data_IF_468297151322
#
_entry.id   IF_468297151322
#
_cell.length_a   1.000
_cell.length_b   1.000
_cell.length_c   1.000
_cell.angle_alpha   90.00
_cell.angle_beta   90.00
_cell.angle_gamma   90.00
#
_symmetry.space_group_name_H-M   'P 1'
#
loop_
_entity.id
_entity.type
_entity.pdbx_description
1 polymer ?
#
# COMPACT_ATOMS: atom_id res chain seq x y z
N UNK A 1 -7.49 -5.96 14.70
CA UNK A 1 -6.74 -4.82 13.10
C UNK A 1 -5.34 -4.46 14.03
N UNK A 2 -4.34 -4.33 13.49
CA UNK A 2 -2.76 -3.90 13.89
C UNK A 2 -2.76 -2.21 13.22
N UNK A 3 -2.20 -1.63 13.97
CA UNK A 3 -2.08 -0.37 13.33
C UNK A 3 -0.28 0.34 12.45
N UNK A 4 -0.47 0.55 11.80
CA UNK A 4 0.94 0.69 10.84
C UNK A 4 1.20 2.07 10.18
N UNK A 5 2.17 2.42 9.34
CA UNK A 5 2.41 3.73 8.97
C UNK A 5 3.38 3.16 7.62
N UNK A 6 3.21 3.30 6.18
CA UNK A 6 3.22 3.63 5.15
C UNK A 6 4.24 4.55 4.98
N UNK A 7 5.66 4.08 5.00
CA UNK A 7 6.93 5.13 4.50
C UNK A 7 6.56 5.67 3.72
N UNK A 8 5.43 5.82 2.57
CA UNK A 8 5.32 6.72 1.51
C UNK A 8 4.55 7.89 2.27
N UNK A 9 4.10 7.91 3.02
CA UNK A 9 3.99 9.51 4.16
C UNK A 9 4.81 9.94 3.97
N UNK A 10 6.23 9.89 3.97
CA UNK A 10 7.11 10.76 4.29
C UNK A 10 8.32 10.92 2.73
N UNK A 11 7.58 10.44 2.06
CA UNK A 11 8.16 10.94 0.24
C UNK A 11 9.07 12.06 0.68
N UNK A 12 8.82 13.47 0.29
CA UNK A 12 9.02 14.17 0.04
C UNK A 12 10.33 14.21 0.81
N UNK A 13 10.57 13.95 2.00
CA UNK A 13 12.35 13.75 3.18
C UNK A 13 12.78 12.23 2.16
N UNK A 14 12.43 11.85 1.17
CA UNK A 14 13.58 10.45 0.28
C UNK A 14 13.57 11.85 -1.37
N UNK A 15 13.11 13.34 -1.12
CA UNK A 15 13.40 13.49 -2.18
C UNK A 15 11.66 13.22 -3.01
N UNK A 16 10.86 12.55 -2.77
CA UNK A 16 10.02 12.41 -4.05
C UNK A 16 9.15 13.91 -3.72
N UNK A 17 8.82 14.62 -5.01
CA UNK A 17 8.08 15.61 -4.88
C UNK A 17 6.49 15.21 -5.88
N UNK A 18 5.82 15.48 -5.40
CA UNK A 18 4.26 16.00 -6.23
C UNK A 18 4.17 16.95 -6.51
N UNK A 19 3.43 17.21 -7.52
CA UNK A 19 3.36 18.97 -8.03
C UNK A 19 1.91 19.50 -7.20
N UNK A 20 3.02 20.75 -6.43
CA UNK A 20 2.60 22.16 -5.54
C UNK A 20 3.30 21.21 -3.81
N UNK A 21 3.94 20.43 -4.21
CA UNK A 21 4.90 20.24 -2.60
C UNK A 21 6.36 21.10 -2.25
N UNK A 22 6.79 21.21 -1.72
CA UNK A 22 7.57 21.90 -1.12
C UNK A 22 8.81 21.06 -0.94
N UNK A 23 10.16 20.91 -1.22
CA UNK A 23 11.18 20.35 -0.73
C UNK A 23 11.48 20.78 0.45
N UNK A 24 11.66 19.79 1.67
CA UNK A 24 11.69 19.87 3.57
C UNK A 24 13.26 20.18 3.30
N UNK A 25 14.06 20.23 2.80
CA UNK A 25 15.68 20.43 2.85
C UNK A 25 16.13 19.65 3.27
N UNK A 26 15.77 18.24 3.99
CA UNK A 26 16.42 17.03 4.84
C UNK A 26 16.43 16.04 4.15
N UNK A 27 17.25 14.94 3.91
CA UNK A 27 16.94 13.78 3.71
C UNK A 27 16.84 12.59 4.55
N UNK A 28 15.92 11.86 4.92
CA UNK A 28 15.79 10.89 5.71
C UNK A 28 16.71 9.56 4.82
N UNK A 29 16.74 8.63 6.33
CA UNK A 29 16.90 7.48 6.18
C UNK A 29 15.74 6.18 6.62
N UNK A 30 15.80 5.39 6.40
CA UNK A 30 14.75 4.10 6.85
C UNK A 30 15.30 4.32 8.48
N UNK A 31 16.47 4.46 9.17
CA UNK A 31 16.51 4.77 10.69
C UNK A 31 15.81 5.97 11.17
N UNK A 32 15.66 6.88 9.94
CA UNK A 32 14.41 8.01 10.51
C UNK A 32 13.12 7.60 10.19
N UNK A 33 12.28 6.23 9.47
CA UNK A 33 10.92 6.13 9.58
C UNK A 33 10.95 5.51 10.70
N UNK A 34 11.59 4.81 11.08
CA UNK A 34 11.99 3.48 12.17
C UNK A 34 11.63 4.45 13.55
N UNK A 35 12.65 5.05 13.33
CA UNK A 35 12.50 6.45 15.05
C UNK A 35 10.91 7.07 14.84
N UNK A 36 10.72 7.74 14.11
CA UNK A 36 9.40 8.55 13.99
C UNK A 36 8.28 7.05 14.17
N UNK A 37 8.17 6.28 13.58
CA UNK A 37 6.98 4.84 13.76
C UNK A 37 7.12 4.56 15.05
N UNK A 38 7.96 4.07 15.56
CA UNK A 38 8.37 3.88 16.95
C UNK A 38 7.68 4.86 18.15
N UNK A 39 8.21 6.05 17.70
CA UNK A 39 7.81 7.40 18.90
C UNK A 39 6.47 7.26 18.89
N UNK A 40 5.44 7.05 17.40
CA UNK A 40 4.09 7.03 17.30
C UNK A 40 3.61 5.44 17.97
N UNK A 41 4.24 5.03 18.19
CA UNK A 41 4.04 3.18 18.85
C UNK A 41 2.94 2.74 18.42
N UNK A 42 3.21 2.12 17.06
CA UNK A 42 2.54 1.79 16.11
C UNK A 42 2.89 0.42 15.86
N UNK A 43 2.28 -0.65 15.46
CA UNK A 43 2.50 -1.81 15.62
C UNK A 43 3.28 -2.44 14.07
N UNK A 44 3.33 -1.76 13.56
CA UNK A 44 4.23 -1.91 12.06
C UNK A 44 4.79 -1.03 11.62
N UNK A 45 5.17 -1.53 10.55
CA UNK A 45 5.81 -0.51 9.11
C UNK A 45 5.67 -0.96 7.69
N UNK A 46 5.08 -0.43 7.07
CA UNK A 46 5.28 -0.27 5.46
C UNK A 46 6.06 0.06 4.72
N UNK A 47 7.57 -0.43 4.30
CA UNK A 47 8.62 0.02 3.72
C UNK A 47 8.56 -0.06 2.00
N UNK A 48 9.07 1.26 1.44
CA UNK A 48 8.85 1.51 -0.18
C UNK A 48 10.07 1.10 -0.60
N UNK A 49 10.55 0.12 -1.30
CA UNK A 49 12.06 -0.19 -1.96
C UNK A 49 12.35 0.95 -2.86
N UNK A 50 11.79 1.45 -3.09
CA UNK A 50 12.34 2.82 -3.73
C UNK A 50 12.96 3.83 -2.78
N UNK A 51 12.81 3.80 -1.34
CA UNK A 51 13.38 4.30 -0.43
C UNK A 51 14.52 3.64 0.45
N UNK A 52 14.87 2.22 0.43
CA UNK A 52 15.53 1.74 0.71
C UNK A 52 17.03 1.37 -0.08
N UNK A 53 17.67 1.66 1.11
CA UNK A 53 18.98 1.79 0.51
C UNK A 53 19.72 -0.14 0.26
N UNK A 54 20.06 -0.78 -0.92
CA UNK A 54 20.51 -2.25 -1.54
C UNK A 54 21.02 -2.61 -0.06
N UNK A 55 22.00 -1.70 0.79
CA UNK A 55 22.97 -2.19 2.38
C UNK A 55 21.66 -2.25 3.55
N UNK A 56 20.76 -1.49 3.32
CA UNK A 56 19.80 -1.61 4.85
C UNK A 56 19.37 -2.11 5.45
N UNK A 57 19.60 -1.94 6.75
CA UNK A 57 19.96 -3.11 7.76
C UNK A 57 18.66 -4.02 8.56
N UNK A 58 17.49 -3.09 7.50
CA UNK A 58 16.23 -3.90 7.35
C UNK A 58 16.35 -5.24 6.68
N UNK A 59 17.09 -4.94 5.66
CA UNK A 59 17.67 -6.72 5.18
C UNK A 59 18.24 -7.58 5.92
N UNK A 60 18.91 -7.24 6.98
CA UNK A 60 19.82 -8.03 7.69
C UNK A 60 18.56 -8.24 9.74
N UNK A 61 17.59 -7.79 9.75
CA UNK A 61 17.28 -7.83 10.93
C UNK A 61 17.77 -7.60 12.18
N UNK A 62 18.40 -6.66 12.43
CA UNK A 62 19.03 -6.24 13.51
C UNK A 62 18.06 -6.33 14.17
N UNK A 63 18.02 -6.70 15.84
CA UNK A 63 17.70 -6.71 17.08
C UNK A 63 16.50 -5.59 17.78
N UNK A 64 17.12 -4.52 16.98
CA UNK A 64 16.22 -3.11 16.93
C UNK A 64 14.90 -3.05 16.30
N UNK A 65 14.72 -3.97 15.74
CA UNK A 65 13.41 -3.87 15.27
C UNK A 65 12.30 -4.75 15.41
N UNK A 66 12.26 -5.58 16.97
CA UNK A 66 11.76 -7.13 17.01
C UNK A 66 10.46 -6.89 17.39
N UNK A 67 10.30 -6.02 17.55
CA UNK A 67 8.81 -5.38 18.22
C UNK A 67 7.77 -4.76 17.38
N UNK A 68 8.73 -4.60 15.81
CA UNK A 68 8.06 -3.58 14.94
C UNK A 68 7.44 -4.96 13.89
N UNK A 69 6.68 -5.01 13.49
CA UNK A 69 5.52 -5.89 11.96
C UNK A 69 6.74 -4.80 10.67
N UNK A 70 7.18 -5.92 9.76
CA UNK A 70 7.63 -4.80 8.60
C UNK A 70 7.16 -5.19 7.65
N UNK A 71 6.54 -4.82 6.83
CA UNK A 71 6.32 -5.37 4.97
C UNK A 71 6.93 -4.99 4.38
N UNK A 72 7.38 -5.27 3.06
CA UNK A 72 7.83 -4.87 2.31
C UNK A 72 6.92 -3.99 0.92
N UNK A 73 6.74 -2.84 0.69
CA UNK A 73 6.46 -2.37 -0.65
C UNK A 73 6.77 -2.47 -1.66
N UNK A 74 7.04 -3.10 -2.27
CA UNK A 74 7.69 -3.34 -3.55
C UNK A 74 7.43 -2.11 -4.43
N UNK A 75 8.30 -0.96 -4.54
CA UNK A 75 7.79 0.29 -4.97
C UNK A 75 8.69 0.07 -6.71
N UNK A 76 8.32 -0.83 -7.67
CA UNK A 76 9.11 -0.23 -8.89
C UNK A 76 8.11 0.50 -10.02
N UNK A 77 8.70 1.41 -10.52
CA UNK A 77 8.50 2.54 -11.46
C UNK A 77 7.06 2.64 -12.21
N UNK A 78 6.81 1.26 -12.72
CA UNK A 78 5.90 0.77 -13.25
C UNK A 78 4.93 -0.27 -13.32
N UNK A 79 5.75 -0.70 -11.87
CA UNK A 79 4.86 -2.08 -11.17
C UNK A 79 5.35 -3.13 -12.11
N UNK A 80 4.36 -4.38 -11.87
CA UNK A 80 4.88 -5.24 -13.29
C UNK A 80 4.15 -4.99 -14.58
N UNK A 81 4.30 -3.64 -15.05
CA UNK A 81 3.60 -3.08 -16.23
C UNK A 81 2.59 -3.72 -16.73
N UNK A 82 1.61 -4.20 -16.11
CA UNK A 82 0.64 -4.88 -16.73
C UNK A 82 0.56 -6.56 -16.77
N UNK A 83 2.13 -7.11 -16.34
CA UNK A 83 2.73 -7.94 -16.86
C UNK A 83 3.48 -7.88 -18.24
N UNK A 84 3.78 -6.61 -18.70
CA UNK A 84 4.86 -6.70 -19.73
C UNK A 84 6.02 -6.77 -19.76
N UNK A 85 6.43 -6.45 -18.51
CA UNK A 85 8.05 -6.09 -17.89
C UNK A 85 8.82 -7.54 -17.38
N UNK A 86 9.67 -8.03 -18.05
CA UNK A 86 10.23 -9.52 -17.34
C UNK A 86 11.11 -9.18 -16.69
N UNK A 87 11.98 -7.18 -16.94
CA UNK A 87 12.78 -7.00 -15.71
C UNK A 87 12.14 -6.86 -14.59
N UNK A 88 10.97 -6.34 -14.51
CA UNK A 88 10.28 -5.91 -12.77
C UNK A 88 9.71 -7.05 -12.24
N UNK A 89 9.37 -8.35 -13.35
CA UNK A 89 9.53 -9.96 -12.65
C UNK A 89 10.50 -10.27 -11.46
N UNK A 90 11.83 -10.31 -12.83
CA UNK A 90 12.97 -10.57 -12.28
C UNK A 90 13.39 -9.55 -10.85
N UNK A 91 13.14 -8.08 -10.87
CA UNK A 91 13.30 -7.23 -9.84
C UNK A 91 12.47 -7.43 -8.51
N UNK A 92 11.40 -8.19 -8.45
CA UNK A 92 10.35 -8.92 -7.63
C UNK A 92 10.76 -9.74 -6.90
N UNK A 93 11.52 -10.62 -7.89
CA UNK A 93 12.03 -12.12 -7.16
C UNK A 93 13.25 -11.87 -6.57
N UNK A 94 13.83 -11.08 -7.26
CA UNK A 94 15.28 -10.54 -5.70
C UNK A 94 14.98 -9.80 -4.80
N UNK A 95 13.51 -8.97 -4.69
CA UNK A 95 13.10 -8.22 -3.44
C UNK A 95 12.23 -9.75 -2.59
N UNK A 96 11.78 -10.37 -2.94
CA UNK A 96 10.87 -11.59 -2.38
C UNK A 96 12.14 -12.53 -1.80
N UNK A 97 13.25 -12.94 -2.59
CA UNK A 97 14.28 -13.34 -1.69
C UNK A 97 14.69 -12.89 -0.55
N UNK A 98 15.11 -11.23 -1.17
CA UNK A 98 15.52 -10.50 0.37
C UNK A 98 14.62 -10.30 1.46
N UNK A 99 13.10 -10.33 1.26
CA UNK A 99 12.34 -10.02 2.63
C UNK A 99 12.40 -11.27 2.91
N UNK A 100 12.52 -12.97 2.20
CA UNK A 100 12.42 -13.92 2.92
C UNK A 100 13.64 -14.13 4.30
N UNK A 101 14.65 -13.61 3.22
CA UNK A 101 15.99 -13.87 4.22
C UNK A 101 16.04 -13.41 5.55
N UNK A 102 15.47 -11.91 5.38
CA UNK A 102 15.09 -10.95 6.62
C UNK A 102 14.13 -11.28 7.63
N UNK A 103 13.42 -12.50 7.13
CA UNK A 103 12.49 -12.94 7.79
C UNK A 103 10.75 -12.16 7.73
N UNK A 104 10.74 -11.16 6.69
CA UNK A 104 10.19 -10.21 6.41
C UNK A 104 8.60 -11.42 5.73
N UNK A 105 7.16 -11.51 6.28
CA UNK A 105 6.41 -12.48 5.46
C UNK A 105 5.77 -11.88 4.53
N UNK A 106 4.94 -10.60 4.56
CA UNK A 106 4.38 -9.87 2.99
C UNK A 106 5.49 -8.97 2.66
N UNK A 107 5.33 -9.19 1.13
CA UNK A 107 5.66 -8.01 0.29
C UNK A 107 4.09 -7.54 -0.59
N UNK A 108 4.35 -6.39 -0.67
CA UNK A 108 2.44 -5.38 -1.60
C UNK A 108 3.46 -5.47 -2.79
N UNK A 109 2.68 -5.78 -3.46
CA UNK A 109 2.96 -5.41 -5.18
C UNK A 109 1.72 -4.76 -5.64
N UNK A 110 2.90 -4.18 -6.71
CA UNK A 110 1.49 -2.82 -7.54
C UNK A 110 2.01 -3.80 -9.28
N UNK A 111 0.38 -4.19 -9.72
CA UNK A 111 -0.09 -4.59 -11.43
C UNK A 111 0.82 -3.49 -12.39
N UNK A 112 0.85 -2.47 -12.26
CA UNK A 112 0.88 -1.30 -12.41
C UNK A 112 0.66 -0.16 -12.20
N UNK A 113 0.29 1.11 -12.75
CA UNK A 113 0.35 3.14 -11.95
C UNK A 113 -0.94 3.47 -12.85
N UNK A 114 -1.91 4.39 -12.94
CA UNK A 114 -2.53 5.38 -13.37
C UNK A 114 -2.60 5.35 -14.51
N UNK A 115 -1.32 5.48 -15.29
CA UNK A 115 -0.35 5.46 -16.46
C UNK A 115 -1.29 4.27 -17.15
N UNK A 116 -1.74 3.17 -16.54
CA UNK A 116 -2.42 2.04 -17.72
C UNK A 116 -3.67 1.57 -17.65
N UNK A 117 -4.48 2.67 -16.65
CA UNK A 117 -5.75 2.91 -16.32
C UNK A 117 -6.41 3.04 -17.70
N UNK A 118 -7.22 2.33 -18.02
CA UNK A 118 -8.44 2.27 -19.15
C UNK A 118 -7.46 1.85 -20.87
N UNK A 119 -6.27 1.48 -20.41
CA UNK A 119 -5.57 1.52 -21.83
C UNK A 119 -5.79 0.27 -22.61
N UNK A 120 -6.13 -0.67 -21.81
CA UNK A 120 -6.40 -2.59 -22.15
C UNK A 120 -7.79 -2.78 -21.72
N UNK A 121 -8.64 -3.70 -22.17
CA UNK A 121 -9.54 -4.62 -21.35
C UNK A 121 -9.36 -5.17 -20.62
N UNK A 122 -9.84 -4.77 -18.90
CA UNK A 122 -9.07 -5.71 -17.67
C UNK A 122 -9.31 -6.84 -18.25
N UNK A 123 -9.89 -7.85 -19.08
CA UNK A 123 -9.96 -9.11 -18.88
C UNK A 123 -8.56 -9.45 -19.88
N UNK A 124 -8.59 -8.95 -20.44
CA UNK A 124 -7.16 -8.95 -21.27
C UNK A 124 -5.90 -9.13 -20.55
N UNK A 125 -5.89 -8.06 -19.44
CA UNK A 125 -4.77 -7.73 -18.55
C UNK A 125 -4.73 -8.98 -17.55
N UNK A 126 -6.13 -9.07 -16.86
CA UNK A 126 -6.04 -10.33 -16.15
C UNK A 126 -5.32 -11.76 -16.74
N UNK A 127 -5.93 -12.16 -18.23
CA UNK A 127 -5.71 -13.46 -18.82
C UNK A 127 -4.07 -13.20 -18.90
N UNK A 128 -3.56 -12.47 -19.52
CA UNK A 128 -2.04 -12.14 -19.09
C UNK A 128 -1.24 -11.83 -17.81
N UNK A 129 -2.20 -11.37 -16.87
CA UNK A 129 -1.50 -11.59 -15.61
C UNK A 129 -1.47 -12.73 -14.74
N UNK A 130 -2.19 -13.90 -14.81
CA UNK A 130 -2.81 -14.69 -14.44
C UNK A 130 -1.28 -15.85 -14.16
N UNK A 131 -0.69 -16.71 -15.56
CA UNK A 131 -0.02 -17.07 -15.41
C UNK A 131 1.68 -16.57 -14.54
N UNK A 132 1.95 -15.29 -14.93
CA UNK A 132 2.96 -14.87 -14.42
C UNK A 132 2.46 -14.27 -12.77
N UNK A 133 1.88 -13.82 -12.18
CA UNK A 133 1.33 -13.58 -10.88
C UNK A 133 1.11 -15.41 -9.91
N UNK A 134 0.63 -16.53 -10.71
CA UNK A 134 0.80 -17.37 -10.53
C UNK A 134 2.08 -18.26 -9.90
N UNK A 135 3.00 -17.94 -10.96
CA UNK A 135 4.27 -18.20 -10.99
C UNK A 135 5.08 -17.57 -9.56
N UNK A 136 4.83 -16.60 -9.31
CA UNK A 136 5.32 -15.61 -8.20
C UNK A 136 4.61 -16.20 -7.11
N UNK A 137 3.27 -16.47 -7.34
CA UNK A 137 2.76 -17.05 -5.21
C UNK A 137 3.46 -18.48 -5.41
N UNK A 138 3.91 -19.49 -6.38
CA UNK A 138 4.43 -20.49 -5.95
C UNK A 138 5.95 -20.48 -5.43
N UNK A 139 6.49 -19.43 -6.29
CA UNK A 139 8.03 -18.94 -5.57
C UNK A 139 7.80 -18.18 -3.88
N UNK A 140 6.87 -17.50 -3.78
CA UNK A 140 6.17 -17.37 -2.27
C UNK A 140 6.17 -17.84 -1.61
N UNK A 141 5.28 -18.85 -1.42
CA UNK A 141 5.24 -20.78 -0.89
C UNK A 141 6.15 -20.66 -0.44
N UNK A 142 7.46 -21.13 -1.23
CA UNK A 142 8.59 -21.70 -1.15
C UNK A 142 9.70 -20.84 -0.21
N UNK A 143 9.45 -19.77 -0.23
CA UNK A 143 10.15 -18.69 0.38
C UNK A 143 9.17 -18.34 1.98
N UNK A 144 8.15 -18.73 2.13
CA UNK A 144 7.23 -18.75 3.29
C UNK A 144 6.97 -17.22 3.11
N UNK A 145 6.51 -16.46 2.11
CA UNK A 145 5.68 -15.39 2.17
C UNK A 145 4.63 -15.07 1.27
N UNK A 146 3.86 -14.41 1.47
CA UNK A 146 2.68 -13.80 1.41
C UNK A 146 3.07 -12.75 0.37
N UNK A 147 2.42 -12.88 -1.06
CA UNK A 147 2.01 -11.09 -1.99
C UNK A 147 0.80 -10.69 -1.94
N UNK A 148 0.55 -9.54 -1.94
CA UNK A 148 -0.68 -8.54 -1.40
C UNK A 148 -0.82 -7.87 -2.76
N UNK A 149 -1.90 -7.77 -4.05
CA UNK A 149 -1.58 -6.83 -4.91
C UNK A 149 -2.51 -5.84 -3.90
N UNK A 150 -1.95 -4.49 -4.51
CA UNK A 150 -2.49 -3.02 -3.98
C UNK A 150 -3.61 -2.82 -5.04
N UNK A 151 -5.13 -2.55 -5.13
CA UNK A 151 -5.48 -1.42 -5.83
C UNK A 151 -5.05 -0.01 -5.97
N UNK A 152 -4.39 0.05 -7.24
CA UNK A 152 -3.32 1.15 -7.53
C UNK A 152 -3.84 2.02 -8.46
N UNK A 153 -5.15 2.14 -8.77
CA UNK A 153 -5.59 2.86 -10.03
C UNK A 153 -4.89 2.17 -11.78
N UNK A 154 -4.95 1.03 -11.43
CA UNK A 154 -4.82 0.49 -12.61
C UNK A 154 -5.41 -0.64 -13.02
N UNK A 155 -6.14 -0.85 -12.38
CA UNK A 155 -7.27 -2.10 -12.86
C UNK A 155 -8.49 -2.14 -11.72
N UNK A 156 -9.75 -2.42 -12.19
CA UNK A 156 -10.84 -1.75 -11.04
C UNK A 156 -10.77 -3.42 -10.53
N UNK A 157 -11.33 -3.17 -9.16
CA UNK A 157 -11.83 -3.93 -8.23
C UNK A 157 -12.35 -5.41 -8.79
N UNK A 158 -13.21 -5.17 -9.23
CA UNK A 158 -14.14 -6.63 -9.62
C UNK A 158 -12.93 -7.51 -10.28
N UNK A 159 -11.94 -6.63 -11.53
CA UNK A 159 -11.04 -7.29 -12.20
C UNK A 159 -9.72 -7.54 -11.58
N UNK A 160 -9.71 -7.23 -10.55
CA UNK A 160 -8.62 -7.95 -9.54
C UNK A 160 -8.90 -8.96 -8.74
N UNK A 161 -10.46 -8.61 -8.19
CA UNK A 161 -10.85 -9.86 -7.41
C UNK A 161 -11.00 -11.38 -8.35
N UNK A 162 -11.27 -11.13 -9.97
CA UNK A 162 -11.14 -12.25 -10.72
C UNK A 162 -9.57 -12.55 -11.08
N UNK A 163 -9.01 -11.75 -11.19
CA UNK A 163 -7.52 -12.43 -11.07
C UNK A 163 -6.86 -13.30 -9.59
N UNK A 164 -7.16 -12.76 -8.54
CA UNK A 164 -7.08 -14.01 -7.23
C UNK A 164 -7.85 -14.65 -7.41
N UNK A 165 -8.88 -14.90 -7.78
CA UNK A 165 -9.82 -16.12 -7.53
C UNK A 165 -9.36 -17.16 -8.47
N UNK A 166 -9.06 -16.33 -9.83
CA UNK A 166 -8.08 -17.73 -10.96
C UNK A 166 -7.23 -18.23 -10.37
N UNK A 167 -6.18 -17.49 -9.78
CA UNK A 167 -4.75 -18.11 -9.37
C UNK A 167 -4.95 -18.91 -8.11
N UNK A 168 -6.22 -18.63 -7.47
CA UNK A 168 -6.70 -19.46 -6.14
C UNK A 168 -5.32 -19.76 -4.94
N UNK A 169 -4.32 -19.16 -5.03
CA UNK A 169 -3.09 -19.41 -4.37
C UNK A 169 -3.71 -18.98 -2.67
N UNK A 170 -3.11 -19.87 -1.51
CA UNK A 170 -3.00 -19.15 -0.12
C UNK A 170 -1.68 -18.00 0.01
N UNK A 171 -1.23 -17.94 -1.22
CA UNK A 171 0.18 -17.07 -0.67
C UNK A 171 0.02 -15.89 -1.78
N UNK A 172 -1.31 -15.92 -1.71
CA UNK A 172 -1.99 -14.38 -2.66
C UNK A 172 -3.27 -13.73 -2.04
N UNK A 173 -2.68 -12.13 -1.74
CA UNK A 173 -4.12 -11.38 -1.11
C UNK A 173 -4.21 -10.16 -1.98
N UNK A 174 -4.75 -8.95 -1.28
CA UNK A 174 -4.76 -7.96 -1.38
C UNK A 174 -4.80 -7.08 -0.38
N UNK A 175 -4.25 -5.62 -0.56
CA UNK A 175 -3.61 -4.25 -0.12
C UNK A 175 -5.23 -3.59 -0.66
N UNK A 176 -5.84 -3.11 -0.02
CA UNK A 176 -7.62 -2.29 0.13
C UNK A 176 -6.40 -0.54 0.15
N UNK A 177 -5.92 -0.21 -1.00
CA UNK A 177 -6.08 1.56 -0.79
C UNK A 177 -7.04 1.86 -0.72
N UNK A 178 -7.91 2.66 0.25
CA UNK A 178 -8.90 3.42 0.53
C UNK A 178 -9.01 4.20 -0.48
N UNK A 179 -7.78 5.38 -0.43
CA UNK A 179 -8.45 6.25 -1.65
C UNK A 179 -7.99 5.93 -3.36
N UNK A 180 -7.16 4.90 -3.43
CA UNK A 180 -7.30 4.72 -4.80
C UNK A 180 -8.31 3.94 -5.43
N UNK A 181 -9.28 3.48 -4.48
CA UNK A 181 -10.25 2.70 -5.47
C UNK A 181 -11.88 3.98 -5.87
N UNK A 182 -11.38 5.02 -4.87
CA UNK A 182 -12.47 6.14 -5.79
C UNK A 182 -11.93 7.24 -6.34
N UNK A 183 -10.46 6.95 -6.41
CA UNK A 183 -9.66 7.50 -7.17
C UNK A 183 -9.56 7.36 -9.04
N UNK A 184 -10.08 6.16 -8.94
CA UNK A 184 -10.36 5.37 -10.94
C UNK A 184 -12.00 5.23 -10.27
N UNK A 185 -13.19 5.96 -9.48
CA UNK A 185 -14.25 6.38 -9.43
C UNK A 185 -15.27 5.05 -9.12
N UNK A 186 -15.02 4.01 -8.23
CA UNK A 186 -15.19 3.22 -7.42
C UNK A 186 -15.74 3.60 -6.47
N UNK A 187 -16.88 3.00 -5.63
CA UNK A 187 -17.61 3.37 -4.27
C UNK A 187 -16.70 2.68 -3.48
N UNK A 188 -16.20 2.69 -2.22
CA UNK A 188 -15.25 2.46 -1.17
C UNK A 188 -15.87 1.55 -0.66
N UNK A 189 -17.48 1.74 -0.08
CA UNK A 189 -18.37 0.48 0.70
C UNK A 189 -17.98 -0.54 -0.15
N UNK A 190 -18.50 -0.48 -1.42
CA UNK A 190 -18.43 -1.77 -2.46
C UNK A 190 -17.38 -2.40 -3.02
N UNK A 191 -16.23 -1.53 -3.33
CA UNK A 191 -15.06 -2.21 -3.21
C UNK A 191 -14.44 -2.77 -2.28
N UNK A 192 -15.01 -2.08 -0.84
CA UNK A 192 -14.55 -3.07 1.00
C UNK A 192 -15.12 -4.51 0.58
N UNK A 193 -16.47 -3.96 0.56
CA UNK A 193 -17.35 -5.80 0.50
C UNK A 193 -16.70 -6.84 -0.69
N UNK A 194 -16.61 -6.31 -1.73
CA UNK A 194 -15.76 -6.90 -2.35
C UNK A 194 -14.63 -7.50 -2.47
N UNK A 195 -13.57 -6.92 -1.95
CA UNK A 195 -12.68 -7.35 -1.53
C UNK A 195 -12.04 -7.87 -0.01
N UNK A 196 -12.92 -8.17 0.91
CA UNK A 196 -13.12 -8.18 2.14
C UNK A 196 -12.39 -9.94 2.43
N UNK A 197 -12.89 -10.67 1.46
CA UNK A 197 -12.22 -11.82 2.08
C UNK A 197 -10.75 -12.65 1.55
N UNK A 198 -10.09 -11.21 0.74
CA UNK A 198 -8.79 -11.27 -0.10
C UNK A 198 -7.97 -10.61 0.89
N UNK A 199 -8.21 -9.13 1.61
CA UNK A 199 -7.68 -8.25 2.28
C UNK A 199 -6.20 -8.77 3.63
N UNK A 200 -5.62 -8.46 3.35
CA UNK A 200 -3.65 -8.71 3.88
C UNK A 200 -3.63 -7.58 4.60
N UNK A 201 -3.74 -6.17 3.79
CA UNK A 201 -3.54 -5.14 4.59
C UNK A 201 -4.11 -4.18 4.32
N UNK A 202 -4.34 -2.79 4.47
CA UNK A 202 -4.92 -1.68 4.51
C UNK A 202 -3.72 -0.36 4.16
N UNK A 203 -4.02 0.52 2.92
CA UNK A 203 -3.44 2.29 2.96
C UNK A 203 -4.52 2.18 3.19
N UNK A 204 -4.73 3.20 4.30
CA UNK A 204 -5.45 3.98 4.57
C UNK A 204 -5.48 5.23 4.90
N UNK A 205 -5.98 6.21 3.30
CA UNK A 205 -6.03 7.23 3.02
C UNK A 205 -7.41 7.92 3.14
N UNK A 206 -7.44 9.49 3.15
CA UNK A 206 -8.62 9.79 3.27
C UNK A 206 -8.05 11.18 1.84
N UNK A 207 -9.34 11.32 1.70
CA UNK A 207 -9.28 12.31 0.30
C UNK A 207 -10.03 13.75 0.74
N UNK A 208 -9.17 14.62 0.27
CA UNK A 208 -10.15 15.47 -0.12
C UNK A 208 -11.07 16.14 -1.23
N UNK A 209 -11.93 15.51 -1.62
CA UNK A 209 -12.75 15.49 -2.83
C UNK A 209 -12.87 17.15 -3.31
N UNK A 210 -13.29 17.70 -2.51
CA UNK A 210 -13.13 19.36 -3.10
C UNK A 210 -12.11 19.96 -3.60
N UNK A 211 -11.05 19.48 -3.57
CA UNK A 211 -9.87 19.93 -4.08
C UNK A 211 -9.11 18.60 -5.43
N UNK A 212 -9.67 17.82 -5.48
CA UNK A 212 -9.37 16.52 -6.30
C UNK A 212 -9.63 16.81 -7.87
N UNK A 213 -8.92 16.45 -8.54
CA UNK A 213 -8.61 16.03 -10.23
C UNK A 213 -9.74 15.00 -10.16
N UNK A 214 -11.01 15.60 -10.55
CA UNK A 214 -11.83 14.37 -10.84
C UNK A 214 -12.24 13.88 -12.33
N UNK A 215 -12.09 12.60 -12.67
CA UNK A 215 -11.72 11.61 -13.74
C UNK A 215 -10.12 11.53 -14.57
N UNK A 216 -9.31 11.81 -13.78
CA UNK A 216 -8.22 12.07 -13.92
C UNK A 216 -7.24 11.35 -12.09
N UNK A 217 -7.44 9.78 -12.10
CA UNK A 217 -6.29 8.97 -11.57
C UNK A 217 -5.20 9.34 -10.91
N UNK A 218 -4.59 9.95 -12.30
CA UNK A 218 -3.24 10.61 -11.97
C UNK A 218 -3.01 12.23 -11.56
N UNK A 219 -4.07 12.99 -11.26
CA UNK A 219 -3.59 13.96 -10.76
C UNK A 219 -3.81 14.09 -9.62
N UNK A 220 -3.99 15.43 -9.15
CA UNK A 220 -3.85 16.01 -7.32
C UNK A 220 -5.05 15.39 -6.89
N UNK A 221 -4.64 14.39 -6.04
CA UNK A 221 -5.65 14.41 -5.05
C UNK A 221 -5.33 13.93 -3.78
N UNK A 222 -5.39 15.64 -2.98
CA UNK A 222 -4.99 15.65 -1.36
C UNK A 222 -5.49 14.53 -0.36
N UNK A 223 -4.41 14.57 0.28
CA UNK A 223 -4.59 13.61 1.56
C UNK A 223 -4.45 13.98 2.59
N UNK A 224 -5.51 14.66 3.32
CA UNK A 224 -5.49 15.23 4.36
C UNK A 224 -5.24 14.09 6.03
N UNK A 225 -5.38 14.04 7.00
CA UNK A 225 -5.70 12.81 7.98
C UNK A 225 -6.48 12.50 8.21
N UNK A 226 -6.66 11.24 8.39
CA UNK A 226 -7.91 10.01 8.39
C UNK A 226 -9.11 10.83 9.17
N UNK A 227 -10.06 10.56 8.49
CA UNK A 227 -11.14 11.23 9.44
C UNK A 227 -11.43 12.81 9.31
N UNK A 228 -10.87 13.26 8.05
CA UNK A 228 -10.63 14.57 7.74
C UNK A 228 -10.73 15.46 7.20
N UNK A 229 -11.06 13.88 5.64
CA UNK A 229 -11.80 14.14 4.19
C UNK A 229 -13.24 13.63 4.28
N UNK A 230 -13.35 13.45 3.23
CA UNK A 230 -14.45 12.96 2.43
C UNK A 230 -15.06 11.54 2.76
N UNK A 231 -14.20 10.81 2.77
CA UNK A 231 -14.57 9.55 2.57
C UNK A 231 -15.23 8.81 4.17
N UNK A 232 -16.09 7.93 3.49
CA UNK A 232 -16.46 6.97 4.79
C UNK A 232 -15.59 5.68 5.28
N UNK A 233 -14.78 6.22 5.93
CA UNK A 233 -13.62 5.27 6.25
C UNK A 233 -13.96 4.11 7.46
N UNK A 234 -15.18 4.93 8.32
CA UNK A 234 -15.69 4.41 9.59
C UNK A 234 -16.95 3.12 8.95
N UNK A 235 -17.33 2.88 7.72
CA UNK A 235 -18.08 2.06 7.43
C UNK A 235 -17.39 1.35 7.00
N UNK A 236 -16.23 1.09 5.78
CA UNK A 236 -15.07 0.72 5.32
C UNK A 236 -14.28 -0.28 6.48
N UNK A 237 -13.86 0.51 8.25
CA UNK A 237 -13.28 -0.41 8.50
C UNK A 237 -14.13 -1.15 9.37
N UNK A 238 -15.56 -0.85 9.37
CA UNK A 238 -16.61 -1.63 10.44
C UNK A 238 -16.51 -2.79 9.22
N UNK A 239 -16.81 -2.90 8.56
CA UNK A 239 -16.93 -3.90 6.81
C UNK A 239 -15.50 -4.82 7.21
N UNK A 240 -14.68 -4.10 7.19
CA UNK A 240 -13.28 -5.27 7.47
C UNK A 240 -13.03 -5.92 9.10
N UNK A 241 -13.43 -5.45 9.83
CA UNK A 241 -12.98 -5.55 11.33
C UNK A 241 -14.27 -7.14 11.31
N UNK A 242 -15.88 -6.41 10.77
CA UNK A 242 -17.05 -8.04 10.95
C UNK A 242 -16.26 -8.69 10.31
N UNK A 243 -15.47 -8.95 8.96
CA UNK A 243 -15.30 -9.80 7.99
C UNK A 243 -13.87 -10.53 8.94
N UNK A 244 -13.48 -10.08 9.99
CA UNK A 244 -12.20 -10.79 10.47
C UNK A 244 -11.02 -10.55 9.95
N UNK A 245 -11.07 -9.14 9.54
CA UNK A 245 -9.26 -8.66 9.59
C UNK A 245 -8.89 -8.49 10.52
N UNK A 246 -7.54 -9.05 10.26
CA UNK A 246 -6.47 -8.81 11.52
C UNK A 246 -5.18 -8.54 11.27
N UNK A 247 -5.16 -7.99 9.97
CA UNK A 247 -4.13 -7.33 9.63
C UNK A 247 -3.51 -5.99 9.76
N UNK A 248 -2.47 -5.30 9.22
CA UNK A 248 -2.05 -4.42 9.37
C UNK A 248 -2.73 -3.43 8.25
N UNK A 249 -3.32 -2.36 8.98
CA UNK A 249 -3.81 -0.88 8.86
C UNK A 249 -2.71 0.17 8.71
N UNK A 250 -2.32 0.39 7.74
CA UNK A 250 -1.27 1.66 7.91
C UNK A 250 -1.74 3.00 7.10
N UNK A 251 -1.54 3.49 8.03
CA UNK A 251 -1.55 5.43 7.45
C UNK A 251 -0.58 5.75 6.38
N UNK A 252 -1.08 6.01 5.05
CA UNK A 252 -1.02 6.75 3.79
C UNK A 252 -0.96 7.78 3.22
N UNK A 253 -0.29 8.71 3.25
CA UNK A 253 -0.45 10.01 2.50
C UNK A 253 0.27 9.74 1.42
N UNK A 254 -0.74 10.69 0.18
CA UNK A 254 0.01 10.86 -1.00
C UNK A 254 0.11 12.46 -1.25
N UNK A 255 -0.79 12.83 -2.37
CA UNK A 255 -0.31 14.29 -2.43
C UNK A 255 -1.14 14.77 -0.96
N UNK A 256 -0.08 15.91 -0.58
CA UNK A 256 -0.20 16.81 0.79
C UNK A 256 -0.85 17.92 0.68
N UNK A 257 -1.97 18.46 1.80
CA UNK A 257 -2.48 19.48 1.55
C UNK A 257 -1.76 20.86 1.87
N UNK A 258 -1.83 21.56 1.42
CA UNK A 258 -0.26 23.01 1.34
C UNK A 258 -0.46 23.44 2.62
N UNK A 259 1.20 23.52 2.94
CA UNK A 259 1.30 24.11 4.27
C UNK A 259 1.34 23.04 5.34
N UNK A 260 1.07 22.04 5.05
CA UNK A 260 0.95 20.85 6.12
C UNK A 260 1.97 20.04 6.62
N UNK A 261 2.14 19.63 7.84
CA UNK A 261 3.58 18.88 8.44
C UNK A 261 2.65 17.41 7.98
N UNK A 262 3.91 16.18 7.23
CA UNK A 262 3.31 15.10 7.35
C UNK A 262 3.54 14.65 8.36
N UNK A 263 4.32 14.66 9.76
CA UNK A 263 4.67 13.76 10.70
C UNK A 263 3.67 14.00 11.38
N UNK A 264 3.18 15.43 11.68
CA UNK A 264 1.78 15.52 12.17
C UNK A 264 0.31 14.93 11.68
N UNK A 265 0.51 15.05 10.36
CA UNK A 265 -0.56 14.46 9.62
C UNK A 265 -0.73 12.81 9.89
N UNK A 266 0.73 12.15 9.68
CA UNK A 266 0.49 10.40 10.20
C UNK A 266 -0.12 10.64 11.62
N UNK A 267 0.48 11.05 12.63
CA UNK A 267 0.22 11.06 14.20
C UNK A 267 -1.59 11.26 14.22
N UNK A 268 -1.91 12.09 13.71
CA UNK A 268 -3.43 12.66 13.72
C UNK A 268 -4.16 11.05 13.22
N UNK A 269 -3.68 10.43 11.90
CA UNK A 269 -3.76 9.16 11.34
C UNK A 269 -3.71 7.97 12.21
N UNK A 270 -2.75 7.74 12.61
CA UNK A 270 -2.52 6.54 14.04
C UNK A 270 -3.66 6.97 15.01
N UNK A 271 -3.48 8.53 15.97
CA UNK A 271 -4.55 8.66 16.25
C UNK A 271 -6.06 8.09 16.10
N UNK A 272 -6.25 8.20 14.63
CA UNK A 272 -7.91 7.86 14.78
C UNK A 272 -8.22 6.61 14.23
N UNK A 273 -6.87 5.57 13.81
CA UNK A 273 -7.15 4.83 14.00
C UNK A 273 -6.81 3.84 15.42
N UNK A 274 -6.28 3.89 15.91
CA UNK A 274 -6.10 3.60 17.78
C UNK A 274 -7.86 4.06 18.29
N UNK A 275 -8.08 5.07 18.31
CA UNK A 275 -9.42 5.62 18.72
C UNK A 275 -10.54 4.90 18.03
N UNK A 276 -10.52 4.39 17.03
CA UNK A 276 -11.47 3.66 16.52
C UNK A 276 -11.49 2.70 16.79
N UNK A 277 -10.26 1.81 16.70
CA UNK A 277 -10.28 0.65 17.40
C UNK A 277 -10.82 -0.01 18.80
N UNK A 278 -10.98 1.40 19.40
CA UNK A 278 -11.50 1.39 20.83
C UNK A 278 -12.64 1.61 20.91
N UNK A 279 -13.34 1.98 19.63
CA UNK A 279 -14.48 2.14 19.94
C UNK A 279 -15.35 1.18 19.40
N UNK A 280 -14.98 -0.16 18.83
CA UNK A 280 -15.08 -1.23 18.41
C UNK A 280 -15.01 -2.39 19.27
#
# INVERSE_FOLDING_TARGET
MRVGVDSYSFHRFFGELRPGESDPGVRWTTADVIRVVTELGVDGVSLETCFLDPNDLIWNRSNDYEDLEVVIAWGHPDGLRMGLSESAVTDLRSTMGRASSAGISLVRIVLGTHSHWEIEPPSTVVERLTPIVAGLCSEAMDLNLELAIETHCDLPTASLVDLVELIDSPALGVVLDTANVVRIGEDLIDATELLNPYVRMVHAKDLDLSQATHGDPGGRWPTPSLGKGDLDLESAFCDLIASGFEGLACVELGSLPDGCDEIELVRQGVRWLRDFQAGV
#
